data_IF_529541656035
#
_entry.id   IF_529541656035
#
_cell.length_a   1.000
_cell.length_b   1.000
_cell.length_c   1.000
_cell.angle_alpha   90.00
_cell.angle_beta   90.00
_cell.angle_gamma   90.00
#
_symmetry.space_group_name_H-M   'P 1'
#
loop_
_entity.id
_entity.type
_entity.pdbx_description
1 polymer ?
#
# COMPACT_ATOMS: atom_id res chain seq x y z
N UNK A 1 -20.02 9.06 -23.09
CA UNK A 1 -20.22 8.49 -21.59
C UNK A 1 -19.60 7.58 -21.48
N UNK A 2 -18.36 6.65 -21.45
CA UNK A 2 -17.88 5.58 -21.25
C UNK A 2 -17.73 5.08 -19.41
N UNK A 3 -18.10 3.94 -18.84
CA UNK A 3 -18.17 3.50 -17.26
C UNK A 3 -16.95 3.62 -17.15
N UNK A 4 -16.50 4.37 -16.30
CA UNK A 4 -15.24 4.10 -15.26
C UNK A 4 -15.14 2.74 -14.73
N UNK A 5 -14.66 1.83 -15.26
CA UNK A 5 -14.10 0.33 -14.47
C UNK A 5 -13.71 0.48 -13.34
N UNK A 6 -13.96 0.81 -11.81
CA UNK A 6 -13.60 0.27 -11.05
C UNK A 6 -12.65 -0.95 -10.68
N UNK A 7 -11.05 -0.52 -10.68
CA UNK A 7 -10.50 -1.92 -10.31
C UNK A 7 -10.93 -2.42 -8.71
N UNK A 8 -11.06 -3.76 -9.87
CA UNK A 8 -12.27 -4.77 -8.88
C UNK A 8 -11.03 -5.57 -7.59
N UNK A 9 -12.06 -5.20 -6.09
CA UNK A 9 -11.70 -5.56 -5.54
C UNK A 9 -10.68 -6.63 -5.03
N UNK A 10 -8.96 -7.06 -4.74
CA UNK A 10 -8.43 -7.64 -4.87
C UNK A 10 -9.21 -8.82 -4.03
N UNK A 11 -9.35 -9.58 -4.25
CA UNK A 11 -9.79 -10.71 -2.99
C UNK A 11 -8.44 -11.20 -2.21
N UNK A 12 -7.24 -10.90 -1.39
CA UNK A 12 -6.53 -11.58 -0.99
C UNK A 12 -7.14 -12.46 -0.09
N UNK A 13 -7.32 -13.73 -0.47
CA UNK A 13 -7.48 -15.03 0.24
C UNK A 13 -7.18 -14.73 1.52
N UNK A 14 -7.65 -15.48 2.67
CA UNK A 14 -8.16 -14.94 3.85
C UNK A 14 -6.65 -16.01 4.41
N UNK A 15 -5.94 -15.20 4.97
CA UNK A 15 -4.53 -15.79 5.70
C UNK A 15 -5.33 -16.68 6.86
N UNK A 16 -4.69 -17.83 5.98
CA UNK A 16 -5.14 -19.14 7.14
C UNK A 16 -4.64 -19.30 8.78
N UNK A 17 -4.81 -19.08 9.65
CA UNK A 17 -4.20 -19.39 10.81
C UNK A 17 -3.70 -20.69 10.85
N UNK A 18 -2.28 -21.57 10.73
CA UNK A 18 -2.10 -22.36 11.72
C UNK A 18 -2.36 -22.24 13.15
N UNK A 19 -3.13 -23.15 13.43
CA UNK A 19 -3.43 -23.57 15.07
C UNK A 19 -3.51 -22.89 15.88
N UNK A 20 -4.61 -22.50 16.01
CA UNK A 20 -4.97 -21.97 17.40
C UNK A 20 -6.30 -20.49 17.68
N UNK A 21 -7.49 -21.18 17.44
CA UNK A 21 -8.45 -20.54 17.37
C UNK A 21 -9.10 -19.09 17.57
N UNK A 22 -8.46 -18.27 16.39
CA UNK A 22 -8.73 -16.58 16.05
C UNK A 22 -9.55 -16.22 15.03
N UNK A 23 -10.47 -15.94 14.96
CA UNK A 23 -11.04 -15.37 14.12
C UNK A 23 -10.25 -14.63 12.38
N UNK A 24 -11.06 -15.31 11.51
CA UNK A 24 -10.28 -15.40 10.36
C UNK A 24 -10.26 -13.41 10.02
N UNK A 25 -8.88 -12.98 10.07
CA UNK A 25 -8.88 -11.46 9.85
C UNK A 25 -9.04 -11.12 8.49
N UNK A 26 -10.02 -10.07 7.63
CA UNK A 26 -10.34 -9.83 6.54
C UNK A 26 -9.45 -8.46 6.19
N UNK A 27 -8.59 -8.51 4.93
CA UNK A 27 -8.45 -7.45 4.42
C UNK A 27 -9.27 -6.79 3.28
N UNK A 28 -9.49 -5.47 3.28
CA UNK A 28 -10.35 -4.67 2.58
C UNK A 28 -10.09 -3.07 2.38
N UNK A 29 -10.66 -2.61 1.34
CA UNK A 29 -10.08 -1.21 1.34
C UNK A 29 -11.03 -0.07 2.41
N UNK A 30 -10.08 0.93 3.14
CA UNK A 30 -10.77 1.50 4.10
C UNK A 30 -11.58 2.45 3.35
N UNK A 31 -12.93 2.63 4.52
CA UNK A 31 -14.30 3.27 3.95
C UNK A 31 -14.26 4.77 4.96
N UNK A 32 -15.05 5.62 4.34
CA UNK A 32 -15.14 6.68 5.23
C UNK A 32 -15.66 6.37 6.94
N UNK A 33 -16.43 5.35 6.86
CA UNK A 33 -17.23 4.72 8.59
C UNK A 33 -15.82 4.10 9.48
N UNK A 34 -14.83 3.81 8.65
CA UNK A 34 -13.64 2.87 9.16
C UNK A 34 -12.63 4.12 9.92
N UNK A 35 -13.09 5.49 9.29
CA UNK A 35 -11.91 6.52 9.94
C UNK A 35 -11.60 6.76 11.69
N UNK A 36 -12.92 6.65 12.00
CA UNK A 36 -13.10 6.74 13.38
C UNK A 36 -12.39 5.98 13.99
N UNK A 37 -12.91 4.36 13.78
CA UNK A 37 -11.59 3.18 14.32
C UNK A 37 -10.03 3.12 14.03
N UNK A 38 -10.38 3.82 12.62
CA UNK A 38 -8.33 3.37 12.90
C UNK A 38 -8.04 4.88 13.32
N UNK A 39 -8.48 6.33 13.25
CA UNK A 39 -7.88 7.23 14.17
C UNK A 39 -7.67 6.92 15.85
N UNK A 40 -8.81 6.05 16.33
CA UNK A 40 -8.67 5.98 17.86
C UNK A 40 -7.37 4.89 17.96
N UNK A 41 -7.41 3.57 17.06
CA UNK A 41 -6.25 2.95 16.89
C UNK A 41 -4.73 3.64 16.76
N UNK A 42 -4.75 4.52 15.81
CA UNK A 42 -3.64 5.07 15.32
C UNK A 42 -3.27 6.26 17.11
N UNK A 43 -4.08 6.87 17.63
CA UNK A 43 -3.66 7.64 18.59
C UNK A 43 -3.02 6.85 20.45
N UNK A 44 -4.17 5.28 20.05
CA UNK A 44 -3.38 4.50 21.05
C UNK A 44 -2.14 4.15 20.96
N UNK A 45 -1.67 3.90 19.36
CA UNK A 45 -0.45 3.41 19.20
C UNK A 45 0.68 4.34 19.38
N UNK A 46 0.33 6.01 18.30
CA UNK A 46 1.62 6.60 18.28
C UNK A 46 1.41 7.93 19.16
N UNK A 47 -0.09 7.67 20.08
CA UNK A 47 0.24 8.98 20.77
C UNK A 47 0.27 10.65 20.26
N UNK A 48 0.92 11.17 20.74
CA UNK A 48 1.15 12.74 20.50
C UNK A 48 1.57 12.40 18.56
N UNK A 49 2.06 11.61 18.17
CA UNK A 49 2.34 12.24 16.36
C UNK A 49 1.17 11.03 15.84
N UNK A 50 0.28 10.60 16.23
CA UNK A 50 -0.83 10.46 15.88
C UNK A 50 -1.65 10.98 14.75
N UNK A 51 -1.83 10.73 13.81
CA UNK A 51 -2.70 11.25 12.58
C UNK A 51 -4.18 11.51 13.04
N UNK A 52 -4.87 12.52 12.93
CA UNK A 52 -6.28 12.71 13.20
C UNK A 52 -6.93 12.38 12.63
N UNK A 53 -8.59 12.21 12.87
CA UNK A 53 -9.30 11.60 11.74
C UNK A 53 -9.51 12.77 10.55
N UNK A 54 -9.02 13.92 10.68
CA UNK A 54 -8.98 15.22 9.54
C UNK A 54 -7.97 14.95 8.51
N UNK A 55 -7.29 14.19 8.70
CA UNK A 55 -5.94 14.23 8.14
C UNK A 55 -6.18 12.64 7.19
N UNK A 56 -7.02 11.54 7.81
CA UNK A 56 -7.34 10.45 7.59
C UNK A 56 -8.21 10.62 6.62
N UNK A 57 -9.08 12.16 6.64
CA UNK A 57 -10.10 12.42 5.55
C UNK A 57 -9.72 12.77 4.77
N UNK A 58 -8.54 13.64 4.71
CA UNK A 58 -8.03 14.19 3.58
C UNK A 58 -7.07 13.42 2.33
N UNK A 59 -6.55 12.28 3.17
CA UNK A 59 -5.60 10.93 2.52
C UNK A 59 -6.80 9.93 1.80
N UNK A 60 -8.06 10.10 2.57
CA UNK A 60 -8.61 9.51 1.61
C UNK A 60 -8.97 9.41 0.03
N UNK A 61 -9.00 11.40 0.33
CA UNK A 61 -9.72 11.94 -0.86
C UNK A 61 -8.81 12.66 -1.99
N UNK A 62 -7.32 12.30 -1.61
CA UNK A 62 -6.59 12.93 -2.20
C UNK A 62 -6.35 11.58 -3.49
N UNK A 63 -5.83 12.30 -4.95
CA UNK A 63 -5.44 11.38 -6.10
C UNK A 63 -4.65 10.43 -5.41
N UNK A 64 -4.18 9.24 -5.85
CA UNK A 64 -3.22 8.55 -5.96
C UNK A 64 -2.92 7.78 -4.71
N UNK A 65 -3.63 7.65 -3.58
CA UNK A 65 -4.44 7.05 -2.71
C UNK A 65 -4.67 5.95 -2.51
N UNK A 66 -4.52 5.13 -1.92
CA UNK A 66 -4.40 3.75 -1.23
C UNK A 66 -4.69 3.89 0.29
N UNK A 67 -5.44 2.85 0.64
CA UNK A 67 -6.12 2.96 2.48
C UNK A 67 -6.43 1.57 2.33
N UNK A 68 -6.31 0.94 3.26
CA UNK A 68 -6.57 -0.85 4.16
C UNK A 68 -6.89 -0.55 5.26
N UNK A 69 -7.93 -1.34 5.78
CA UNK A 69 -8.50 -1.96 7.35
C UNK A 69 -8.25 -3.49 7.10
N UNK A 70 -8.10 -3.77 7.81
CA UNK A 70 -8.00 -5.99 8.56
C UNK A 70 -8.64 -5.83 9.74
N UNK A 71 -9.97 -6.10 9.79
CA UNK A 71 -10.77 -6.42 10.54
C UNK A 71 -10.90 -7.96 10.53
N UNK A 72 -11.43 -8.91 12.09
CA UNK A 72 -12.23 -9.55 12.54
C UNK A 72 -13.92 -9.87 11.94
N UNK A 73 -14.11 -11.25 11.96
CA UNK A 73 -15.18 -11.85 11.30
C UNK A 73 -16.53 -10.95 12.07
N UNK A 74 -16.20 -10.71 13.56
CA UNK A 74 -16.91 -9.86 14.47
C UNK A 74 -16.94 -8.28 14.88
N UNK A 75 -16.09 -8.00 13.01
CA UNK A 75 -15.63 -6.77 13.12
C UNK A 75 -15.02 -5.65 13.70
N UNK A 76 -14.08 -6.28 14.72
CA UNK A 76 -12.83 -5.71 15.71
C UNK A 76 -11.97 -5.13 14.48
N UNK A 77 -10.66 -4.02 14.67
CA UNK A 77 -10.50 -3.50 14.00
C UNK A 77 -8.58 -3.96 14.24
N UNK A 78 -8.13 -5.22 13.65
CA UNK A 78 -7.01 -5.71 13.59
C UNK A 78 -5.90 -4.58 13.11
N UNK A 79 -6.12 -3.98 12.33
CA UNK A 79 -4.92 -2.83 11.53
C UNK A 79 -5.58 -2.29 10.53
N UNK A 80 -4.18 -1.08 9.54
CA UNK A 80 -4.87 -0.46 8.50
C UNK A 80 -3.06 -0.18 7.78
N UNK A 81 -3.76 0.31 6.96
CA UNK A 81 -2.60 0.85 6.31
C UNK A 81 -2.98 2.05 5.49
N UNK A 82 -2.04 3.11 4.92
CA UNK A 82 -2.08 4.48 4.03
C UNK A 82 -1.02 4.13 3.41
N UNK A 83 -1.23 4.37 1.90
CA UNK A 83 0.16 4.57 1.10
C UNK A 83 -0.01 5.79 -0.37
N UNK A 84 0.59 6.53 -0.30
CA UNK A 84 0.44 7.40 -1.54
C UNK A 84 1.41 7.08 -2.91
N UNK A 85 0.88 7.57 -4.12
CA UNK A 85 1.41 7.33 -4.96
C UNK A 85 1.67 8.53 -5.69
N UNK A 86 3.12 8.92 -6.21
CA UNK A 86 3.02 10.12 -7.02
C UNK A 86 3.91 10.09 -7.75
N UNK A 87 3.91 9.86 -9.48
CA UNK A 87 4.74 9.69 -10.48
C UNK A 87 5.72 8.43 -9.96
N UNK A 88 6.89 8.43 -10.14
CA UNK A 88 7.69 6.79 -10.20
C UNK A 88 7.81 6.91 -8.47
N UNK A 89 7.58 7.28 -7.70
CA UNK A 89 7.68 7.32 -6.10
C UNK A 89 6.43 6.79 -5.30
N UNK A 90 6.75 6.10 -4.15
CA UNK A 90 5.09 6.25 -3.32
C UNK A 90 6.11 5.80 -1.86
N UNK A 91 4.96 5.57 -0.89
CA UNK A 91 5.54 5.70 0.04
C UNK A 91 4.48 5.58 0.79
N UNK A 92 4.97 4.53 1.71
CA UNK A 92 3.36 4.13 3.41
C UNK A 92 3.82 5.07 3.93
N UNK A 93 2.61 5.80 3.99
CA UNK A 93 2.20 6.83 5.18
C UNK A 93 2.16 6.36 6.63
N UNK A 94 1.44 5.95 6.58
CA UNK A 94 1.24 4.52 7.96
C UNK A 94 0.42 3.25 7.80
N UNK A 95 1.06 2.43 8.63
CA UNK A 95 0.70 0.86 8.92
C UNK A 95 0.95 0.52 10.35
N UNK A 96 -0.06 0.02 10.46
CA UNK A 96 -0.25 -0.37 11.72
C UNK A 96 -0.99 -1.67 12.17
N UNK A 97 -0.66 -2.49 13.30
CA UNK A 97 -1.75 -3.45 13.62
C UNK A 97 -1.72 -3.00 15.21
N UNK A 98 -3.29 -3.84 15.52
CA UNK A 98 -3.45 -3.89 16.76
C UNK A 98 -2.28 -4.75 17.76
N UNK A 99 -2.04 -4.43 18.96
CA UNK A 99 -1.57 -5.57 19.66
C UNK A 99 -1.93 -6.63 19.97
N UNK A 100 -2.88 -6.60 20.29
CA UNK A 100 -3.56 -8.34 19.87
C UNK A 100 -3.52 -9.43 18.73
N UNK A 101 -3.68 -8.27 17.70
CA UNK A 101 -3.42 -8.90 16.25
C UNK A 101 -2.09 -8.99 15.58
N UNK A 102 -1.09 -8.95 16.09
CA UNK A 102 0.39 -9.08 15.83
C UNK A 102 1.26 -10.30 16.11
N UNK A 103 1.89 -11.01 15.48
CA UNK A 103 2.33 -12.20 14.77
C UNK A 103 1.53 -13.42 14.22
N UNK A 104 0.29 -12.42 13.16
CA UNK A 104 0.03 -13.43 12.71
C UNK A 104 -0.07 -12.89 10.67
N UNK A 105 0.90 -12.49 10.14
CA UNK A 105 1.29 -12.20 9.13
C UNK A 105 0.97 -10.51 9.02
N UNK A 106 -0.08 -10.18 9.37
CA UNK A 106 -1.11 -8.97 9.15
C UNK A 106 -0.46 -8.06 8.92
N UNK A 107 0.69 -7.71 9.39
CA UNK A 107 1.63 -6.59 8.89
C UNK A 107 1.90 -6.67 7.36
N UNK A 108 2.71 -8.08 7.07
CA UNK A 108 3.16 -8.93 5.60
C UNK A 108 1.63 -8.15 4.57
N UNK A 109 0.81 -8.51 4.76
CA UNK A 109 -0.72 -8.26 4.28
C UNK A 109 -1.17 -7.34 3.85
N UNK A 110 -0.69 -6.09 5.22
CA UNK A 110 -1.09 -4.91 4.70
C UNK A 110 0.27 -4.25 3.78
N UNK A 111 1.01 -4.42 3.75
CA UNK A 111 2.69 -4.30 3.40
C UNK A 111 2.56 -4.47 2.17
N UNK A 112 2.06 -5.61 1.74
CA UNK A 112 1.70 -6.50 0.24
C UNK A 112 0.79 -5.49 -0.39
N UNK A 113 -0.32 -4.99 0.02
CA UNK A 113 -1.29 -4.26 -0.25
C UNK A 113 -1.04 -2.59 -0.76
N UNK A 114 0.10 -2.23 0.22
CA UNK A 114 0.55 -0.90 -0.23
C UNK A 114 1.88 -1.15 -1.22
N UNK A 115 2.51 -2.33 -1.68
CA UNK A 115 3.17 -2.62 -2.58
C UNK A 115 3.10 -3.02 -3.99
N UNK A 116 1.39 -3.43 -3.88
CA UNK A 116 0.38 -3.86 -5.03
C UNK A 116 0.06 -2.51 -5.15
N UNK A 117 -0.46 -1.40 -4.78
CA UNK A 117 -1.16 -0.40 -5.10
C UNK A 117 -0.26 0.74 -5.88
N UNK A 118 0.99 0.51 -5.18
CA UNK A 118 2.28 1.27 -5.99
C UNK A 118 2.22 1.05 -7.13
N UNK A 119 2.65 -0.34 -7.18
CA UNK A 119 3.14 -0.95 -8.96
C UNK A 119 1.89 -0.85 -9.92
N UNK A 120 0.61 -0.97 -9.25
CA UNK A 120 -0.29 -0.59 -10.45
C UNK A 120 -0.80 0.55 -10.85
N UNK A 121 0.27 2.01 -9.86
CA UNK A 121 0.34 2.96 -10.65
C UNK A 121 1.73 3.37 -10.90
N UNK A 122 1.78 2.48 -11.13
CA UNK A 122 3.55 2.52 -12.18
C UNK A 122 4.59 3.22 -11.07
N UNK A 123 4.59 3.18 -10.00
CA UNK A 123 6.01 3.48 -9.33
C UNK A 123 6.89 2.40 -9.03
N UNK A 124 8.20 3.09 -9.50
CA UNK A 124 9.53 2.47 -9.19
C UNK A 124 9.99 2.17 -7.91
N UNK A 125 9.68 2.99 -7.08
CA UNK A 125 10.30 2.89 -5.60
C UNK A 125 9.24 3.04 -4.92
N UNK A 126 8.84 1.88 -3.32
CA UNK A 126 7.85 2.43 -2.22
C UNK A 126 9.00 3.00 -1.17
N UNK A 127 8.95 3.78 -0.59
CA UNK A 127 9.80 4.50 0.76
C UNK A 127 8.83 4.11 1.84
N UNK A 128 9.27 4.15 3.01
CA UNK A 128 8.55 4.60 4.23
C UNK A 128 10.01 4.97 5.25
N UNK A 129 9.43 5.64 6.43
CA UNK A 129 9.93 5.51 7.52
C UNK A 129 9.80 5.42 8.72
N UNK A 130 10.82 4.82 9.67
CA UNK A 130 10.79 4.14 10.48
C UNK A 130 11.51 4.30 11.80
N UNK A 131 10.72 4.06 13.10
CA UNK A 131 11.85 4.60 14.06
C UNK A 131 12.62 3.37 13.92
N UNK A 132 13.90 3.92 14.47
CA UNK A 132 15.11 3.31 14.44
C UNK A 132 15.22 1.85 15.22
N UNK A 133 14.43 2.77 16.63
CA UNK A 133 14.45 1.17 17.85
C UNK A 133 13.56 0.63 17.59
N UNK A 134 12.39 0.43 16.45
CA UNK A 134 11.25 -0.19 16.08
C UNK A 134 11.88 -1.80 15.18
N UNK A 135 12.12 -2.62 16.38
CA UNK A 135 13.02 -4.01 15.74
C UNK A 135 11.63 -4.94 14.83
N UNK A 136 10.59 -4.94 15.60
CA UNK A 136 9.91 -5.60 14.55
C UNK A 136 9.23 -4.99 13.54
N UNK A 137 9.45 -3.78 13.37
CA UNK A 137 8.70 -3.63 11.79
C UNK A 137 10.10 -3.61 11.11
N UNK A 138 11.13 -3.23 11.36
CA UNK A 138 11.96 -3.00 10.64
C UNK A 138 12.62 -4.80 9.77
N UNK A 139 12.24 -5.68 10.56
CA UNK A 139 12.21 -6.70 10.29
C UNK A 139 11.05 -7.32 9.54
N UNK A 140 10.13 -7.03 9.41
CA UNK A 140 9.13 -6.73 8.20
C UNK A 140 9.32 -6.40 7.54
N UNK A 141 10.00 -4.94 7.48
CA UNK A 141 10.61 -4.65 5.82
C UNK A 141 11.50 -5.18 5.38
N UNK A 142 12.60 -5.80 6.07
CA UNK A 142 13.90 -6.61 5.32
C UNK A 142 13.30 -7.58 5.08
N UNK A 143 12.43 -9.02 5.49
CA UNK A 143 11.63 -9.71 4.98
C UNK A 143 11.30 -9.11 3.46
N UNK A 144 10.60 -7.91 3.17
CA UNK A 144 9.98 -7.36 1.99
C UNK A 144 11.08 -7.11 1.07
N UNK A 145 12.57 -7.15 1.48
CA UNK A 145 13.25 -6.22 0.64
C UNK A 145 13.59 -4.57 0.46
N UNK A 146 13.07 -4.00 1.46
CA UNK A 146 13.18 -2.81 2.18
C UNK A 146 14.70 -2.56 2.83
N UNK A 147 15.47 -1.32 2.09
CA UNK A 147 16.76 -1.28 2.37
C UNK A 147 16.93 0.45 2.97
N UNK A 148 18.12 0.29 3.49
CA UNK A 148 18.07 1.39 4.52
C UNK A 148 18.80 2.63 3.41
N UNK A 149 17.79 3.86 3.14
CA UNK A 149 18.54 4.83 2.48
C UNK A 149 19.38 6.03 3.24
N UNK A 150 18.73 6.16 4.10
CA UNK A 150 18.74 7.48 5.35
C UNK A 150 18.70 7.27 6.18
N UNK A 151 18.77 8.26 7.49
CA UNK A 151 18.82 8.11 8.42
C UNK A 151 18.89 9.50 9.20
N UNK A 152 17.59 9.86 9.96
CA UNK A 152 17.18 11.20 10.55
C UNK A 152 17.23 10.90 12.04
N UNK A 153 18.16 11.81 12.30
CA UNK A 153 18.23 11.53 13.75
C UNK A 153 17.81 12.77 14.76
N UNK A 154 17.09 12.28 16.09
CA UNK A 154 16.15 12.88 16.78
C UNK A 154 14.65 13.18 16.10
N UNK A 155 14.51 12.60 14.60
CA UNK A 155 13.35 12.88 14.25
C UNK A 155 11.95 12.90 15.22
N UNK A 156 11.75 11.62 15.89
CA UNK A 156 10.44 11.40 16.75
C UNK A 156 10.70 12.00 17.95
N UNK A 157 11.80 12.85 18.59
CA UNK A 157 12.37 13.10 19.33
C UNK A 157 13.89 12.72 20.07
N UNK A 158 14.61 13.79 21.22
CA UNK A 158 15.67 13.72 21.38
C UNK A 158 16.15 12.08 21.08
N UNK A 159 17.18 11.55 20.43
CA UNK A 159 17.26 9.98 20.86
C UNK A 159 16.56 8.84 20.09
N UNK A 160 15.56 9.39 19.30
CA UNK A 160 14.68 8.81 18.75
C UNK A 160 14.55 9.30 16.94
N UNK A 161 15.65 8.08 16.52
CA UNK A 161 16.20 8.52 14.92
C UNK A 161 15.36 7.79 14.11
N UNK A 162 14.78 8.31 12.85
CA UNK A 162 13.82 7.75 11.50
C UNK A 162 14.81 7.27 10.97
N UNK A 163 14.72 5.82 10.15
CA UNK A 163 15.54 5.31 9.11
C UNK A 163 14.40 5.17 8.12
N UNK A 164 14.57 6.19 7.30
CA UNK A 164 14.37 5.41 5.65
C UNK A 164 14.55 4.76 4.90
N UNK A 165 13.71 4.13 4.52
CA UNK A 165 13.75 2.63 3.89
C UNK A 165 13.10 2.66 2.44
N UNK A 166 13.96 2.41 1.71
CA UNK A 166 13.10 1.72 0.23
C UNK A 166 13.14 0.70 -0.66
N UNK A 167 12.26 0.32 -1.05
CA UNK A 167 12.28 -1.08 -1.69
C UNK A 167 12.11 -0.45 -3.39
N UNK A 168 12.88 -1.39 -4.19
CA UNK A 168 11.84 -0.86 -5.90
C UNK A 168 11.25 -2.10 -5.85
N UNK A 169 9.85 -1.40 -6.74
CA UNK A 169 8.73 -2.19 -7.42
C UNK A 169 9.21 -2.26 -8.63
N UNK A 170 8.94 -3.15 -9.17
CA UNK A 170 8.81 -3.79 -10.78
C UNK A 170 7.24 -3.26 -11.33
N UNK A 171 7.25 -2.29 -12.16
CA UNK A 171 5.80 -1.91 -13.03
C UNK A 171 5.45 -2.53 -13.65
N UNK A 172 4.37 -2.96 -13.82
CA UNK A 172 3.25 -4.20 -14.17
C UNK A 172 4.09 -4.06 -15.90
N UNK A 173 4.26 -4.95 -16.90
CA UNK A 173 4.78 -4.82 -18.09
C UNK A 173 3.48 -4.01 -18.81
N UNK A 174 4.14 -3.17 -19.58
CA UNK A 174 3.75 -1.88 -20.31
C UNK A 174 2.94 -3.35 -21.72
N UNK A 175 1.44 -2.95 -21.63
CA UNK A 175 1.17 -3.39 -22.80
C UNK A 175 1.93 -3.01 -23.96
N UNK A 176 2.80 -4.11 -25.13
CA UNK A 176 3.53 -3.44 -26.01
C UNK A 176 2.04 -3.52 -27.25
N UNK A 177 2.12 -2.23 -27.67
CA UNK A 177 1.51 -1.41 -28.57
C UNK A 177 2.26 -2.13 -30.28
N UNK A 178 1.67 -3.44 -30.23
CA UNK A 178 1.96 -3.92 -31.61
C UNK A 178 1.04 -3.16 -32.31
N UNK A 179 1.39 -2.04 -33.20
CA UNK A 179 0.53 -1.55 -33.96
C UNK A 179 0.96 -2.82 -35.58
N UNK A 180 -0.24 -2.95 -36.15
CA UNK A 180 -0.31 -4.07 -37.22
C UNK A 180 0.62 -2.80 -38.19
N UNK A 181 1.59 -2.93 -38.53
CA UNK A 181 2.03 -2.39 -39.72
C UNK A 181 0.99 -2.49 -41.23
N UNK A 182 0.98 -1.55 -41.30
CA UNK A 182 0.32 -1.27 -42.58
C UNK A 182 0.54 -1.70 -44.00
N UNK A 183 0.03 -2.68 -43.81
CA UNK A 183 0.22 -3.16 -45.29
C UNK A 183 0.51 -2.21 -46.50
N UNK A 184 1.29 -1.56 -46.98
CA UNK A 184 1.24 -1.25 -48.37
C UNK A 184 0.59 -1.78 -49.65
N UNK A 185 -0.36 -1.42 -50.10
CA UNK A 185 -1.06 -1.98 -50.98
C UNK A 185 -0.49 -1.27 -52.18
N UNK A 186 0.31 -1.00 -52.66
CA UNK A 186 0.78 0.05 -53.85
C UNK A 186 0.07 -1.22 -54.74
N UNK A 187 -0.96 -0.91 -55.21
CA UNK A 187 -1.45 -1.59 -57.13
C UNK A 187 -0.90 -0.61 -58.01
N UNK A 188 -0.19 -1.34 -58.97
CA UNK A 188 0.47 -0.82 -60.19
C UNK A 188 -0.04 -2.10 -61.42
N UNK A 189 -1.25 -1.28 -62.14
CA UNK A 189 -1.36 -1.55 -62.78
C UNK A 189 -2.80 -1.39 -63.72
N UNK A 190 -3.05 -0.57 -63.97
CA UNK A 190 -4.04 0.11 -65.13
C UNK A 190 -3.31 0.84 -66.06
N UNK A 191 -3.25 0.13 -67.56
CA UNK A 191 -2.53 0.57 -68.96
C UNK A 191 -3.96 1.04 -69.45
N UNK A 192 -3.96 1.71 -70.39
CA UNK A 192 -5.56 2.02 -71.42
C UNK A 192 -4.93 1.38 -72.61
N UNK A 193 -5.63 1.24 -73.35
CA UNK A 193 -5.95 1.18 -74.73
C UNK A 193 -6.93 2.27 -75.32
#
# INVERSE_FOLDING_TARGET
MSPSTAPAAVDLAAVAPESGASDPVRLARLRWWDVADVAALEADLFGPTAWSAELFWSELAAPGRGAWVARTADGALAGYAVAAAAGADADVQTIATAPWARGRGLGDALLAACEQHAAALGATALLLEVDAGNAPARRLYARHGFEQLARRRDYYGPGADALVLRRRTTPPPTPSTDEPDAADDTDPGARPA
#
